data_IF_880478058315
#
_entry.id   IF_880478058315
#
_cell.length_a   1.000
_cell.length_b   1.000
_cell.length_c   1.000
_cell.angle_alpha   90.00
_cell.angle_beta   90.00
_cell.angle_gamma   90.00
#
_symmetry.space_group_name_H-M   'P 1'
#
loop_
_entity.id
_entity.type
_entity.pdbx_description
1 polymer ?
#
# COMPACT_ATOMS: atom_id res chain seq x y z
N UNK A 1 4.43 23.43 17.36
CA UNK A 1 5.42 22.02 17.03
C UNK A 1 4.66 21.27 17.42
N UNK A 2 3.64 20.63 18.15
CA UNK A 2 2.80 19.78 18.59
C UNK A 2 1.64 19.52 17.06
N UNK A 3 1.15 20.25 16.45
CA UNK A 3 0.30 20.24 15.14
C UNK A 3 1.54 19.13 14.05
N UNK A 4 2.34 19.66 14.01
CA UNK A 4 3.64 19.48 13.20
C UNK A 4 4.17 18.02 13.58
N UNK A 5 4.24 17.96 14.28
CA UNK A 5 4.50 15.97 14.84
C UNK A 5 3.36 15.14 14.73
N UNK A 6 2.43 15.96 14.95
CA UNK A 6 0.80 14.82 14.49
C UNK A 6 0.79 14.70 13.48
N UNK A 7 1.15 15.83 12.40
CA UNK A 7 1.00 15.71 11.01
C UNK A 7 2.19 15.05 10.51
N UNK A 8 3.30 15.34 10.64
CA UNK A 8 4.40 13.82 10.47
C UNK A 8 3.81 12.58 10.75
N UNK A 9 3.64 11.98 11.87
CA UNK A 9 3.08 10.91 12.71
C UNK A 9 2.20 9.90 11.52
N UNK A 10 0.64 11.18 11.00
CA UNK A 10 -0.16 10.36 10.26
C UNK A 10 0.57 10.35 9.08
N UNK A 11 1.38 11.25 8.48
CA UNK A 11 2.31 11.21 6.86
C UNK A 11 2.82 9.86 7.40
N UNK A 12 3.54 9.88 8.18
CA UNK A 12 4.25 8.49 8.20
C UNK A 12 3.66 6.96 8.47
N UNK A 13 2.76 6.96 9.00
CA UNK A 13 1.96 5.80 9.29
C UNK A 13 1.50 5.24 8.01
N UNK A 14 0.40 6.51 7.33
CA UNK A 14 -0.30 6.19 5.93
C UNK A 14 1.21 6.10 4.96
N UNK A 15 2.16 6.47 4.93
CA UNK A 15 3.32 5.82 3.85
C UNK A 15 3.07 4.16 4.09
N UNK A 16 3.94 4.10 5.46
CA UNK A 16 3.85 2.68 5.81
C UNK A 16 2.66 1.77 5.76
N UNK A 17 1.61 2.60 5.60
CA UNK A 17 0.46 1.50 5.01
C UNK A 17 0.29 1.37 3.69
N UNK A 18 0.51 2.27 3.30
CA UNK A 18 0.74 2.01 1.17
C UNK A 18 1.37 1.22 1.28
N UNK A 19 2.70 0.96 1.92
CA UNK A 19 4.00 0.43 1.50
C UNK A 19 3.44 -0.92 1.78
N UNK A 20 3.28 -1.59 2.65
CA UNK A 20 2.38 -2.46 3.19
C UNK A 20 1.90 -3.51 2.16
N UNK A 21 0.71 -3.04 1.90
CA UNK A 21 0.09 -2.94 0.71
C UNK A 21 0.76 -3.68 -0.19
N UNK A 22 1.71 -2.92 -1.04
CA UNK A 22 2.27 -3.30 -1.93
C UNK A 22 3.27 -5.05 -1.76
N UNK A 23 3.70 -4.95 -0.71
CA UNK A 23 4.98 -5.77 -0.06
C UNK A 23 4.15 -6.98 -0.04
N UNK A 24 2.61 -6.77 0.66
CA UNK A 24 1.25 -8.14 0.89
C UNK A 24 1.29 -8.41 -0.58
N UNK A 25 0.56 -7.64 -1.47
CA UNK A 25 0.33 -8.04 -2.77
C UNK A 25 1.67 -9.39 -3.40
N UNK A 26 2.66 -8.60 -3.58
CA UNK A 26 3.86 -9.47 -3.74
C UNK A 26 4.14 -10.74 -3.02
N UNK A 27 4.07 -10.37 -1.67
CA UNK A 27 4.26 -11.85 -0.88
C UNK A 27 3.11 -12.77 -1.34
N UNK A 28 1.64 -12.33 -1.44
CA UNK A 28 0.82 -13.33 -2.10
C UNK A 28 0.78 -14.04 -3.29
N UNK A 29 1.70 -12.97 -4.14
CA UNK A 29 1.45 -13.79 -5.17
C UNK A 29 2.94 -14.59 -5.46
N UNK A 30 4.21 -14.47 -5.01
CA UNK A 30 5.11 -14.96 -4.82
C UNK A 30 4.82 -16.26 -3.85
N UNK A 31 4.54 -16.06 -2.83
CA UNK A 31 3.83 -17.52 -2.23
C UNK A 31 3.05 -18.33 -2.45
N UNK A 32 1.88 -17.87 -3.32
CA UNK A 32 1.11 -18.69 -3.99
C UNK A 32 1.72 -19.59 -5.29
N UNK A 33 2.80 -18.59 -5.59
CA UNK A 33 3.16 -19.80 -6.69
C UNK A 33 4.02 -20.38 -6.16
N UNK A 34 4.50 -20.16 -4.74
CA UNK A 34 5.51 -21.26 -4.43
C UNK A 34 4.76 -22.73 -4.17
N UNK A 35 4.35 -22.04 -3.32
CA UNK A 35 2.73 -23.44 -2.89
C UNK A 35 2.66 -24.11 -3.98
N UNK A 36 2.53 -23.56 -5.13
CA UNK A 36 2.07 -24.18 -6.21
C UNK A 36 3.17 -24.65 -7.51
N UNK A 37 4.10 -24.73 -6.99
CA UNK A 37 5.51 -25.06 -7.92
C UNK A 37 5.79 -24.54 -9.06
N UNK A 38 5.65 -22.68 -9.25
CA UNK A 38 5.48 -22.24 -10.52
C UNK A 38 5.82 -21.20 -10.28
N UNK A 39 6.93 -20.83 -10.99
CA UNK A 39 7.17 -19.11 -11.28
C UNK A 39 6.52 -18.24 -10.83
N UNK A 40 6.33 -17.14 -9.90
CA UNK A 40 5.64 -16.38 -10.05
C UNK A 40 6.03 -15.05 -10.69
N UNK A 41 5.63 -14.45 -9.87
CA UNK A 41 6.34 -12.50 -11.08
C UNK A 41 7.44 -12.52 -10.75
N UNK A 42 8.15 -12.27 -12.55
CA UNK A 42 9.42 -12.83 -12.52
C UNK A 42 9.69 -11.93 -13.86
N UNK A 43 8.77 -11.46 -14.84
CA UNK A 43 8.92 -11.50 -16.12
C UNK A 43 9.32 -9.86 -16.43
N UNK A 44 9.60 -8.42 -15.50
CA UNK A 44 9.89 -7.19 -15.64
C UNK A 44 11.33 -7.27 -15.39
N UNK A 45 11.99 -7.34 -15.98
CA UNK A 45 13.44 -7.64 -15.20
C UNK A 45 13.48 -6.11 -16.12
N UNK A 46 14.00 -5.24 -15.12
CA UNK A 46 14.43 -3.72 -15.58
C UNK A 46 15.85 -3.58 -15.67
N UNK A 47 16.72 -4.21 -14.99
CA UNK A 47 18.11 -4.13 -15.29
C UNK A 47 18.62 -5.38 -16.46
N UNK A 48 18.01 -5.57 -16.91
CA UNK A 48 18.96 -6.91 -18.12
C UNK A 48 19.75 -7.85 -17.25
N UNK A 49 19.14 -8.55 -15.97
CA UNK A 49 19.81 -8.94 -15.50
C UNK A 49 21.17 -8.95 -14.64
N UNK A 50 21.40 -7.38 -14.53
CA UNK A 50 22.55 -6.73 -13.60
C UNK A 50 22.04 -7.41 -12.32
N UNK A 51 20.81 -7.27 -11.41
CA UNK A 51 20.58 -7.90 -10.27
C UNK A 51 20.35 -9.07 -10.50
N UNK A 52 20.61 -9.92 -9.75
CA UNK A 52 20.94 -11.37 -9.62
C UNK A 52 19.31 -11.85 -8.94
N UNK A 53 18.80 -10.72 -8.94
CA UNK A 53 17.39 -11.31 -8.24
C UNK A 53 16.15 -10.34 -8.54
N UNK A 54 16.07 -10.86 -9.84
CA UNK A 54 14.83 -10.30 -10.32
C UNK A 54 13.80 -10.50 -9.70
N UNK A 55 13.10 -10.56 -8.32
CA UNK A 55 12.25 -10.88 -7.32
C UNK A 55 10.72 -10.77 -7.77
N UNK A 56 10.58 -9.99 -8.99
CA UNK A 56 8.86 -9.87 -9.43
C UNK A 56 8.91 -8.34 -8.39
N UNK A 57 9.27 -7.89 -7.51
CA UNK A 57 8.86 -6.00 -7.02
C UNK A 57 9.01 -5.20 -8.44
N UNK A 58 9.64 -5.14 -9.17
CA UNK A 58 9.41 -4.22 -10.39
C UNK A 58 7.61 -4.34 -11.06
N UNK A 59 7.35 -5.93 -11.00
CA UNK A 59 5.89 -6.08 -11.55
C UNK A 59 5.18 -5.68 -10.54
N UNK A 60 5.13 -5.91 -9.71
CA UNK A 60 4.20 -5.19 -8.44
C UNK A 60 4.39 -4.09 -7.87
N UNK A 61 5.10 -3.29 -7.83
CA UNK A 61 4.95 -2.57 -6.89
C UNK A 61 5.41 -0.84 -8.09
N UNK A 62 5.63 -1.23 -9.50
CA UNK A 62 5.71 -0.15 -10.61
C UNK A 62 4.32 -0.77 -11.69
N UNK A 63 4.84 -2.21 -12.44
CA UNK A 63 3.82 -2.02 -13.42
C UNK A 63 2.42 -2.10 -13.08
N UNK A 64 1.85 -2.97 -11.34
CA UNK A 64 0.91 -3.00 -10.96
C UNK A 64 0.04 -1.75 -10.97
N UNK A 65 0.65 -0.04 -10.45
CA UNK A 65 0.26 0.95 -10.17
C UNK A 65 -0.09 1.43 -11.41
N UNK A 66 0.72 1.38 -12.36
CA UNK A 66 0.99 2.00 -13.57
C UNK A 66 -0.29 1.62 -14.52
N UNK A 67 -0.29 0.08 -14.44
CA UNK A 67 -1.58 -0.08 -15.54
C UNK A 67 -2.59 0.08 -14.87
N UNK A 68 -3.17 0.65 -13.71
CA UNK A 68 -4.43 0.79 -12.60
C UNK A 68 -4.09 2.88 -13.20
N UNK A 69 -3.63 3.35 -13.05
CA UNK A 69 -3.61 4.61 -13.57
C UNK A 69 -3.69 4.89 -15.71
N UNK A 70 -3.38 4.00 -15.92
CA UNK A 70 -3.36 4.07 -17.65
C UNK A 70 -4.58 3.31 -17.57
N UNK A 71 -5.72 2.74 -16.90
CA UNK A 71 -6.85 2.25 -17.25
C UNK A 71 -8.36 3.09 -17.70
N UNK A 72 -8.82 2.54 -17.99
CA UNK A 72 -9.79 3.70 -18.87
C UNK A 72 -10.70 3.59 -17.82
N UNK A 73 -11.72 4.47 -16.93
CA UNK A 73 -12.91 4.28 -16.33
C UNK A 73 -13.90 4.13 -17.11
N UNK A 74 -13.86 3.01 -17.33
CA UNK A 74 -15.69 1.94 -17.73
C UNK A 74 -16.95 2.17 -16.86
N UNK A 75 -17.81 2.92 -16.63
CA UNK A 75 -19.02 3.24 -15.68
C UNK A 75 -20.11 2.39 -17.01
N UNK A 76 -20.76 0.91 -16.47
CA UNK A 76 -22.03 0.14 -17.02
C UNK A 76 -22.72 1.08 -17.45
N UNK A 77 -23.45 0.81 -18.87
CA UNK A 77 -24.81 1.72 -19.45
C UNK A 77 -25.60 1.77 -18.39
N UNK A 78 -26.14 0.52 -17.83
CA UNK A 78 -26.97 0.60 -16.47
C UNK A 78 -27.39 0.32 -15.35
N UNK A 79 -25.72 0.79 -15.06
CA UNK A 79 -25.54 1.32 -13.54
C UNK A 79 -25.66 2.17 -13.19
N UNK A 80 -26.31 2.78 -11.78
CA UNK A 80 -26.18 3.87 -11.64
C UNK A 80 -24.89 4.30 -10.76
N UNK A 81 -24.08 5.44 -11.82
CA UNK A 81 -23.43 6.15 -11.94
C UNK A 81 -22.90 6.66 -10.45
N UNK A 82 -23.48 6.98 -9.36
CA UNK A 82 -23.42 8.07 -8.19
C UNK A 82 -22.76 6.95 -7.70
N UNK A 83 -23.20 5.70 -7.07
CA UNK A 83 -23.02 4.61 -6.62
C UNK A 83 -22.29 4.06 -6.93
N UNK A 84 -22.07 3.42 -8.16
CA UNK A 84 -20.45 3.10 -8.52
C UNK A 84 -19.79 4.07 -8.41
N UNK A 85 -19.53 5.44 -8.60
CA UNK A 85 -18.36 5.84 -7.63
C UNK A 85 -18.35 6.27 -6.45
N UNK A 86 -19.34 6.23 -5.49
CA UNK A 86 -19.12 6.09 -4.15
C UNK A 86 -18.87 4.38 -3.64
N UNK A 87 -18.74 3.40 -4.24
CA UNK A 87 -18.48 2.71 -3.77
C UNK A 87 -17.05 2.06 -3.33
N UNK A 88 -16.20 2.71 -4.39
CA UNK A 88 -14.86 2.75 -3.61
C UNK A 88 -14.50 3.27 -2.83
N UNK A 89 -14.87 4.73 -2.46
CA UNK A 89 -14.23 5.25 -1.01
C UNK A 89 -15.52 5.07 0.34
N UNK A 90 -16.34 4.47 -0.32
CA UNK A 90 -17.39 3.74 1.05
C UNK A 90 -16.10 2.23 1.46
N UNK A 91 -15.13 1.31 0.74
CA UNK A 91 -14.18 0.42 0.76
C UNK A 91 -13.47 0.71 1.54
N UNK A 92 -13.00 2.11 1.34
CA UNK A 92 -11.77 2.59 1.74
C UNK A 92 -11.55 2.99 3.03
N UNK A 93 -12.70 3.84 3.71
CA UNK A 93 -12.61 4.08 5.13
C UNK A 93 -12.85 3.16 6.10
N UNK A 94 -13.17 1.95 6.16
CA UNK A 94 -13.05 1.12 7.16
C UNK A 94 -11.43 0.79 7.08
N UNK A 95 -10.70 0.74 6.26
CA UNK A 95 -9.24 0.40 6.31
C UNK A 95 -8.78 1.67 6.77
N UNK A 96 -8.71 2.76 6.86
CA UNK A 96 -8.19 3.81 7.37
C UNK A 96 -8.49 3.38 8.62
N UNK A 97 -9.32 3.66 8.84
CA UNK A 97 -9.62 3.18 10.70
C UNK A 97 -9.53 2.56 11.62
N UNK A 98 -9.41 1.40 10.52
CA UNK A 98 -8.79 -0.01 11.67
C UNK A 98 -7.09 0.48 11.79
N UNK A 99 -6.36 1.21 10.90
CA UNK A 99 -4.92 1.23 10.96
C UNK A 99 -5.22 2.85 12.31
N UNK A 100 -5.67 3.74 12.29
CA UNK A 100 -6.52 4.24 13.63
C UNK A 100 -6.37 4.22 14.80
N UNK A 101 -6.84 2.86 15.17
CA UNK A 101 -6.44 2.35 16.08
C UNK A 101 -5.41 1.21 16.67
N UNK A 102 -4.80 0.74 15.90
CA UNK A 102 -3.76 0.30 15.60
C UNK A 102 -2.61 0.63 16.57
N UNK A 103 -2.18 0.03 17.63
CA UNK A 103 -1.07 0.98 18.60
C UNK A 103 0.44 0.51 18.13
N UNK A 104 0.92 1.46 17.41
CA UNK A 104 2.39 1.56 16.71
C UNK A 104 3.58 1.86 18.00
N UNK A 105 3.53 2.53 19.28
CA UNK A 105 4.56 2.60 20.28
C UNK A 105 3.60 3.55 21.18
N UNK A 106 5.30 3.49 22.57
CA UNK A 106 4.88 4.09 23.50
C UNK A 106 5.31 5.43 23.07
N UNK A 107 5.84 6.43 24.37
CA UNK A 107 5.99 7.38 24.51
C UNK A 107 7.69 7.42 23.58
N UNK A 108 7.85 8.44 22.61
CA UNK A 108 9.03 8.99 22.45
C UNK A 108 9.72 10.30 22.62
N UNK A 109 10.72 10.09 23.34
CA UNK A 109 11.87 10.88 23.69
C UNK A 109 12.52 11.42 22.79
N UNK A 110 12.75 12.28 22.63
CA UNK A 110 13.55 13.25 21.53
C UNK A 110 14.20 14.31 21.59
N UNK A 111 15.27 13.99 22.64
CA UNK A 111 15.90 15.52 23.34
C UNK A 111 15.19 15.85 24.65
N UNK A 112 14.08 17.04 24.41
CA UNK A 112 13.55 17.95 25.05
C UNK A 112 12.00 17.40 25.22
N UNK A 113 11.98 16.65 23.84
CA UNK A 113 10.98 16.71 23.44
C UNK A 113 10.09 15.29 23.62
N UNK A 114 8.57 14.88 24.68
CA UNK A 114 7.66 14.12 24.89
C UNK A 114 6.94 14.00 23.46
N UNK A 115 7.33 13.49 22.52
CA UNK A 115 6.17 13.02 21.66
C UNK A 115 5.31 11.32 22.28
N UNK A 116 4.29 11.44 22.30
CA UNK A 116 3.20 11.03 22.36
C UNK A 116 3.16 9.68 20.96
N UNK A 117 3.47 8.43 20.77
CA UNK A 117 2.93 7.95 19.52
C UNK A 117 1.47 7.72 19.70
N UNK A 118 0.94 7.82 20.43
CA UNK A 118 -0.30 6.83 20.65
C UNK A 118 -1.48 7.93 21.32
N UNK A 119 -2.64 7.80 21.60
CA UNK A 119 -3.65 8.41 22.95
C UNK A 119 -3.26 7.70 23.71
#
# INVERSE_FOLDING_TARGET
MEVIFTLVKVIVAFVIMLQMVLVLLWVERKGSALIQDRVGANRANIFGGLLPFNLGIVNTFMADPLKGFHKEDIVPADADKFLHWLAPIVGIIPLFLTFAVVPFGDVLILGDYTINLQA
#
